data_IF_931361850063
#
_entry.id   IF_931361850063
#
_cell.length_a   1.000
_cell.length_b   1.000
_cell.length_c   1.000
_cell.angle_alpha   90.00
_cell.angle_beta   90.00
_cell.angle_gamma   90.00
#
_symmetry.space_group_name_H-M   'P 1'
#
loop_
_entity.id
_entity.type
_entity.pdbx_description
1 polymer ?
#
# COMPACT_ATOMS: atom_id res chain seq x y z
N UNK A 1 15.00 10.00 1.57
CA UNK A 1 13.92 10.29 2.59
C UNK A 1 13.04 9.38 2.11
N UNK A 2 12.25 8.37 2.84
CA UNK A 2 11.13 7.37 2.58
C UNK A 2 9.64 8.79 3.34
N UNK A 3 8.91 8.74 2.60
CA UNK A 3 7.35 9.11 2.60
C UNK A 3 6.62 8.31 2.68
N UNK A 4 6.40 7.39 3.46
CA UNK A 4 5.47 6.24 3.62
C UNK A 4 3.95 7.06 4.42
N UNK A 5 3.12 6.67 3.02
CA UNK A 5 1.52 7.66 3.26
C UNK A 5 0.15 6.11 2.89
N UNK A 6 -1.00 6.26 3.53
CA UNK A 6 -2.07 5.93 3.58
C UNK A 6 -2.89 7.02 1.87
N UNK A 7 -3.46 6.11 1.41
CA UNK A 7 -4.26 6.27 0.40
C UNK A 7 -5.85 7.25 0.58
N UNK A 8 -6.43 6.24 1.25
CA UNK A 8 -8.14 6.40 1.11
C UNK A 8 -8.51 7.88 2.71
N UNK A 9 -8.72 8.89 2.51
CA UNK A 9 -8.85 9.86 3.30
C UNK A 9 -7.72 10.32 3.77
N UNK A 10 -6.26 9.91 2.74
CA UNK A 10 -5.31 10.61 3.37
C UNK A 10 -4.53 11.19 2.16
N UNK A 11 -4.04 10.47 1.40
CA UNK A 11 -3.26 11.10 0.19
C UNK A 11 -4.08 11.74 -1.02
N UNK A 12 -4.93 10.81 -1.44
CA UNK A 12 -5.86 10.79 -2.66
C UNK A 12 -7.20 11.92 -2.06
N UNK A 13 -7.41 12.27 -0.66
CA UNK A 13 -8.16 12.63 -0.35
C UNK A 13 -7.77 14.63 -0.03
N UNK A 14 -8.92 14.85 0.21
CA UNK A 14 -8.32 16.96 0.80
C UNK A 14 -8.56 17.73 -0.16
N UNK A 15 -8.57 18.40 -0.16
CA UNK A 15 -9.00 19.93 -1.48
C UNK A 15 -7.73 19.64 -2.43
N UNK A 16 -8.08 19.88 -3.95
CA UNK A 16 -7.78 19.49 -4.68
C UNK A 16 -6.20 20.12 -4.98
N UNK A 17 -6.26 21.57 -4.59
CA UNK A 17 -4.86 22.41 -5.27
C UNK A 17 -4.06 22.09 -3.76
N UNK A 18 -4.08 21.85 -2.58
CA UNK A 18 -3.67 21.39 -1.77
C UNK A 18 -3.15 20.09 -1.75
N UNK A 19 -3.62 18.57 -2.29
CA UNK A 19 -3.25 17.85 -3.25
C UNK A 19 -2.43 17.76 -4.34
N UNK A 20 -2.19 18.34 -5.03
CA UNK A 20 -1.90 19.21 -6.17
C UNK A 20 -0.18 19.67 -5.82
N UNK A 21 -0.29 20.28 -4.50
CA UNK A 21 0.88 21.14 -3.99
C UNK A 21 1.53 19.76 -4.18
N UNK A 22 1.16 19.36 -3.13
CA UNK A 22 1.88 17.85 -2.17
C UNK A 22 2.48 16.99 -3.55
N UNK A 23 1.64 16.74 -4.26
CA UNK A 23 2.27 16.31 -5.50
C UNK A 23 3.54 16.75 -6.30
N UNK A 24 2.99 17.80 -7.18
CA UNK A 24 4.18 18.64 -7.08
C UNK A 24 5.67 18.53 -6.46
N UNK A 25 5.11 18.97 -5.18
CA UNK A 25 6.42 18.96 -4.25
C UNK A 25 7.49 17.53 -4.20
N UNK A 26 6.64 16.00 -4.11
CA UNK A 26 7.62 15.51 -4.64
C UNK A 26 7.93 14.76 -5.33
N UNK A 27 7.45 14.81 -6.20
CA UNK A 27 7.98 15.04 -7.83
C UNK A 27 8.81 15.92 -7.85
N UNK A 28 8.57 16.57 -7.65
CA UNK A 28 10.67 18.08 -7.69
C UNK A 28 11.76 17.66 -6.90
N UNK A 29 11.65 17.01 -5.90
CA UNK A 29 12.21 16.37 -5.09
C UNK A 29 12.83 14.82 -5.25
N UNK A 30 13.54 14.54 -5.86
CA UNK A 30 14.22 13.26 -6.31
C UNK A 30 14.72 12.39 -5.14
N UNK A 31 15.07 13.12 -3.78
CA UNK A 31 15.29 12.68 -2.46
C UNK A 31 14.26 11.80 -1.86
N UNK A 32 12.85 11.67 -2.17
CA UNK A 32 11.75 11.81 -1.61
C UNK A 32 11.78 10.04 -2.58
N UNK A 33 12.05 8.72 -1.59
CA UNK A 33 11.37 7.83 -1.86
C UNK A 33 9.61 7.88 -1.23
N UNK A 34 8.81 7.45 -2.47
CA UNK A 34 7.35 7.30 -2.20
C UNK A 34 6.37 6.13 -1.99
N UNK A 35 6.03 5.54 -0.52
CA UNK A 35 5.40 4.26 -0.98
C UNK A 35 3.97 4.77 -0.31
N UNK A 36 3.07 4.12 -1.20
CA UNK A 36 1.92 4.20 -0.64
C UNK A 36 1.53 2.82 0.10
N UNK A 37 1.12 2.64 1.04
CA UNK A 37 1.18 2.17 2.45
C UNK A 37 -0.68 1.98 2.65
N UNK A 38 -1.21 0.78 1.96
CA UNK A 38 -3.01 0.83 1.78
C UNK A 38 -3.53 -0.64 2.29
N UNK A 39 -4.73 -0.53 2.75
CA UNK A 39 -5.60 -1.39 2.85
C UNK A 39 -6.25 -2.29 1.43
N UNK A 40 -5.87 -1.30 0.24
CA UNK A 40 -6.41 -1.99 -0.63
C UNK A 40 -5.52 -2.76 -1.10
N UNK A 41 -7.02 -4.23 -1.91
CA UNK A 41 -5.67 -4.59 -2.65
C UNK A 41 -5.18 -4.84 -3.86
N UNK A 42 -3.59 -5.16 -4.21
CA UNK A 42 -2.80 -4.62 -5.07
C UNK A 42 -3.46 -4.19 -6.78
N UNK A 43 -4.57 -4.90 -6.87
CA UNK A 43 -5.28 -4.86 -7.82
C UNK A 43 -6.46 -3.55 -7.80
N UNK A 44 -6.48 -3.46 -6.36
CA UNK A 44 -7.56 -1.72 -6.54
C UNK A 44 -6.18 -0.57 -6.60
N UNK A 45 -5.21 -0.88 -6.13
CA UNK A 45 -4.25 0.20 -6.36
C UNK A 45 -4.02 0.75 -7.91
N UNK A 46 -3.49 -0.57 -8.43
CA UNK A 46 -2.93 -0.04 -9.87
C UNK A 46 -3.74 0.81 -10.95
N UNK A 47 -5.17 0.94 -10.68
CA UNK A 47 -5.23 2.14 -11.74
C UNK A 47 -5.55 3.51 -11.34
N UNK A 48 -4.21 3.72 -9.76
CA UNK A 48 -4.13 4.71 -9.28
C UNK A 48 -3.19 5.44 -10.18
N UNK A 49 -2.07 4.09 -10.60
CA UNK A 49 -0.57 4.15 -11.47
C UNK A 49 -1.05 5.12 -12.98
N UNK A 50 -1.85 4.87 -13.31
CA UNK A 50 -2.06 4.93 -14.66
C UNK A 50 -2.86 6.60 -14.82
N UNK A 51 -3.34 6.88 -13.52
CA UNK A 51 -3.48 8.82 -13.68
C UNK A 51 -2.48 9.33 -13.38
N UNK A 52 -1.83 9.83 -14.49
CA UNK A 52 -0.61 10.51 -14.51
C UNK A 52 -0.56 12.16 -13.64
N UNK A 53 -1.50 12.23 -12.98
CA UNK A 53 -1.63 13.76 -12.04
C UNK A 53 -0.91 13.07 -10.53
N UNK A 54 -1.25 11.66 -9.92
CA UNK A 54 -1.00 10.86 -9.13
C UNK A 54 0.87 10.43 -9.24
N UNK A 55 1.38 10.52 -8.71
CA UNK A 55 2.76 10.07 -8.49
C UNK A 55 2.70 9.16 -8.36
N UNK A 56 4.12 8.48 -8.89
CA UNK A 56 4.08 6.61 -9.03
C UNK A 56 5.10 6.70 -8.23
N UNK A 57 4.83 5.76 -6.89
CA UNK A 57 5.63 5.40 -5.96
C UNK A 57 6.42 4.56 -6.05
N UNK A 58 7.50 4.46 -5.64
CA UNK A 58 8.91 3.47 -5.42
C UNK A 58 8.78 2.37 -4.55
N UNK A 59 7.61 2.80 -3.84
CA UNK A 59 7.11 1.06 -3.63
C UNK A 59 5.73 1.04 -3.24
N UNK A 60 5.11 0.16 -3.12
CA UNK A 60 3.59 -0.22 -2.90
C UNK A 60 3.62 -1.47 -1.79
N UNK A 61 3.12 -0.95 -0.69
CA UNK A 61 2.43 -2.05 0.59
C UNK A 61 0.69 -2.04 0.53
N UNK A 62 0.55 -3.19 -0.04
CA UNK A 62 -1.20 -3.94 -0.81
C UNK A 62 -1.50 -4.97 1.09
N UNK A 63 -2.32 -4.72 0.72
CA UNK A 63 -3.27 -5.94 1.23
C UNK A 63 -3.53 -6.07 3.32
N UNK A 64 -3.37 -4.77 3.44
CA UNK A 64 -3.28 -4.24 4.63
C UNK A 64 -1.57 -4.87 4.98
N UNK A 65 -0.56 -4.90 4.54
CA UNK A 65 0.78 -5.32 4.66
C UNK A 65 1.15 -6.33 4.29
N UNK A 66 0.37 -7.30 3.79
CA UNK A 66 0.45 -8.64 3.47
C UNK A 66 1.47 -8.84 2.31
N UNK A 67 1.16 -7.32 1.24
CA UNK A 67 1.48 -7.06 -0.12
C UNK A 67 2.90 -6.28 -0.25
N UNK A 68 4.04 -6.49 -0.92
CA UNK A 68 5.06 -5.38 -0.83
C UNK A 68 5.36 -5.87 -1.97
N UNK A 69 5.34 -4.60 -2.69
CA UNK A 69 5.99 -4.76 -4.48
C UNK A 69 6.88 -3.51 -4.67
N UNK A 70 7.35 -2.97 -5.47
CA UNK A 70 8.20 -2.43 -6.21
C UNK A 70 6.97 -1.19 -7.51
N UNK A 71 6.90 -0.15 -7.46
CA UNK A 71 5.93 0.66 -7.63
C UNK A 71 5.74 0.86 -9.34
N UNK A 72 7.54 0.49 -9.90
CA UNK A 72 7.55 0.99 -11.42
C UNK A 72 7.40 -0.75 -11.58
N UNK A 73 7.77 -1.60 -11.14
CA UNK A 73 7.90 -3.23 -11.84
C UNK A 73 6.67 -3.35 -11.24
N UNK A 74 6.20 -3.62 -10.11
CA UNK A 74 5.40 -4.42 -9.54
C UNK A 74 6.17 -5.63 -9.19
N UNK A 75 6.98 -5.95 -9.28
CA UNK A 75 7.82 -7.15 -8.75
C UNK A 75 7.60 -7.20 -7.37
N UNK A 76 7.35 -8.26 -6.84
CA UNK A 76 7.54 -8.83 -4.88
C UNK A 76 9.25 -8.21 -4.72
N UNK A 77 9.38 -7.66 -3.48
CA UNK A 77 10.00 -7.70 -2.63
C UNK A 77 10.48 -8.74 -2.08
N UNK A 78 11.03 -9.72 -2.77
CA UNK A 78 11.40 -11.56 -2.04
C UNK A 78 11.78 -11.68 -0.82
N UNK A 79 12.45 -10.85 -0.38
CA UNK A 79 13.26 -10.50 1.26
C UNK A 79 12.31 -9.97 2.72
N UNK A 80 11.30 -9.10 1.70
CA UNK A 80 10.30 -8.59 2.63
C UNK A 80 9.23 -9.60 2.76
N UNK A 81 8.99 -10.20 1.31
CA UNK A 81 7.79 -11.34 1.38
C UNK A 81 8.04 -12.44 2.15
N UNK A 82 9.11 -13.28 2.31
CA UNK A 82 9.25 -14.26 2.79
C UNK A 82 9.18 -13.75 4.36
N UNK A 83 10.07 -12.93 5.25
CA UNK A 83 9.57 -12.45 6.77
C UNK A 83 8.28 -12.38 6.87
N UNK A 84 6.98 -11.76 5.96
CA UNK A 84 5.96 -11.71 5.96
C UNK A 84 5.04 -13.22 5.94
N UNK A 85 5.87 -14.03 5.36
CA UNK A 85 5.38 -15.10 5.45
C UNK A 85 5.58 -16.22 6.50
N UNK A 86 6.88 -16.11 6.73
CA UNK A 86 7.59 -16.74 8.37
C UNK A 86 6.73 -16.53 8.67
N UNK A 87 5.89 -15.63 9.32
CA UNK A 87 5.07 -14.93 10.61
C UNK A 87 3.78 -15.49 10.34
N UNK A 88 3.61 -15.69 9.54
CA UNK A 88 1.93 -16.16 9.04
C UNK A 88 1.73 -17.36 9.49
N UNK A 89 0.83 -17.32 10.36
CA UNK A 89 0.15 -18.76 10.82
C UNK A 89 -0.31 -19.69 10.18
N UNK A 90 -0.64 -19.42 9.19
CA UNK A 90 -1.79 -19.97 8.10
C UNK A 90 -3.10 -19.86 8.37
N UNK A 91 -4.22 -20.28 7.36
CA UNK A 91 -5.34 -19.78 7.27
C UNK A 91 -5.74 -20.42 8.92
N UNK A 92 -5.54 -21.87 8.44
CA UNK A 92 -6.22 -22.89 9.40
C UNK A 92 -6.36 -22.43 11.08
N UNK A 93 -4.87 -21.70 11.41
CA UNK A 93 -4.69 -21.34 12.67
C UNK A 93 -5.93 -20.37 13.27
N UNK A 94 -5.66 -18.98 11.89
CA UNK A 94 -6.77 -18.01 11.96
C UNK A 94 -8.01 -18.28 12.10
N UNK A 95 -8.26 -19.40 11.39
CA UNK A 95 -9.87 -19.83 11.31
C UNK A 95 -10.84 -19.98 13.03
N UNK A 96 -9.52 -20.84 13.58
CA UNK A 96 -9.30 -21.34 14.53
C UNK A 96 -10.00 -20.64 15.91
N UNK A 97 -9.06 -19.49 15.65
CA UNK A 97 -9.04 -18.20 16.55
C UNK A 97 -9.98 -17.60 16.42
N UNK A 98 -10.87 -17.51 14.91
CA UNK A 98 -11.88 -16.18 14.76
C UNK A 98 -13.09 -16.80 15.16
N UNK A 99 -13.16 -18.51 15.38
CA UNK A 99 -14.53 -19.21 15.83
C UNK A 99 -14.93 -18.61 17.07
N UNK A 100 -13.85 -17.96 17.87
CA UNK A 100 -14.67 -17.54 19.27
C UNK A 100 -15.36 -16.61 18.76
N UNK A 101 -15.71 -15.90 17.99
CA UNK A 101 -16.25 -14.76 17.50
C UNK A 101 -17.32 -14.99 16.87
N UNK A 102 -18.78 -15.48 17.00
CA UNK A 102 -19.42 -16.13 16.37
C UNK A 102 -20.39 -14.89 15.24
N UNK A 103 -20.01 -13.44 15.52
CA UNK A 103 -20.22 -12.43 14.70
C UNK A 103 -19.50 -11.91 13.55
N UNK A 104 -18.09 -12.61 13.11
CA UNK A 104 -17.33 -12.51 11.89
C UNK A 104 -17.77 -13.73 10.81
N UNK A 105 -18.10 -12.70 9.50
CA UNK A 105 -19.18 -13.40 8.79
C UNK A 105 -17.39 -13.13 7.55
N UNK A 106 -17.31 -14.33 7.17
CA UNK A 106 -16.26 -14.45 6.09
C UNK A 106 -16.64 -13.92 5.08
#
# INVERSE_FOLDING_TARGET
MLLATDLDGTFLAGDAESRLRLYQTIVSHPDIQLAYVSGRSLERILPLLDDPTVPTPDYIIADVGATVVKGDTLESIESIQWEIMERWPGESAVAEAMSAFPALER
#
